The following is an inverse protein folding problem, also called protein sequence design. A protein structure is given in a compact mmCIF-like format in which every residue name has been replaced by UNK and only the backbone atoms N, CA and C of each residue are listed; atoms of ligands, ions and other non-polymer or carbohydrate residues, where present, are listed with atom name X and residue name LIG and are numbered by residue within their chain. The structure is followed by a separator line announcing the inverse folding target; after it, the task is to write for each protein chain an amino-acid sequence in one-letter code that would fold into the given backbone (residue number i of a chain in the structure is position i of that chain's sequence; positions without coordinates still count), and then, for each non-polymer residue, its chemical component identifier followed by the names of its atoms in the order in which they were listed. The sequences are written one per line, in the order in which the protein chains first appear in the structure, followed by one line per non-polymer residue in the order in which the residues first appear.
data_IF_364371590493
#
_entry.id   IF_364371590493
#
_cell.length_a   1.000
_cell.length_b   1.000
_cell.length_c   1.000
_cell.angle_alpha   90.00
_cell.angle_beta   90.00
_cell.angle_gamma   90.00
#
_symmetry.space_group_name_H-M   'P 1'
#
loop_
_entity.id
_entity.type
_entity.pdbx_description
1 polymer ?
#
# COMPACT_ATOMS: atom_id res chain seq x y z
N UNK A 1 -4.67 18.84 -0.28
CA UNK A 1 -3.98 17.55 -0.44
C UNK A 1 -4.07 16.33 0.19
N UNK A 2 -4.78 15.62 0.84
CA UNK A 2 -4.96 14.76 2.26
C UNK A 2 -4.36 13.22 1.54
N UNK A 3 -3.07 12.85 1.81
CA UNK A 3 -2.77 11.39 1.58
C UNK A 3 -3.40 10.70 2.92
N UNK A 4 -3.72 9.74 2.80
CA UNK A 4 -4.60 8.96 3.98
C UNK A 4 -3.33 8.13 4.04
N UNK A 5 -3.09 7.62 5.48
CA UNK A 5 -2.07 6.81 5.68
C UNK A 5 -2.72 5.72 6.90
N UNK A 6 -2.33 4.68 6.94
CA UNK A 6 -3.22 3.81 7.92
C UNK A 6 -2.35 2.91 8.24
N UNK A 7 -2.08 1.87 9.19
CA UNK A 7 -1.26 1.52 9.89
C UNK A 7 -2.35 -0.43 10.29
N UNK A 8 -1.81 -1.52 9.99
CA UNK A 8 -2.19 -2.18 10.76
C UNK A 8 -1.12 -3.44 11.12
N UNK A 9 -1.63 -4.06 12.38
CA UNK A 9 -1.12 -5.24 13.25
C UNK A 9 -1.47 -6.53 12.81
N UNK A 10 -1.09 -7.43 12.35
CA UNK A 10 -1.46 -8.81 12.35
C UNK A 10 -0.60 -9.64 13.30
N UNK A 11 -1.81 -10.90 14.02
CA UNK A 11 -1.42 -11.58 15.20
C UNK A 11 -0.91 -12.65 13.73
N UNK A 12 0.09 -13.70 13.98
CA UNK A 12 0.47 -14.26 13.01
C UNK A 12 0.44 -15.97 14.37
N UNK A 13 -0.26 -15.65 15.49
CA UNK A 13 0.27 -16.88 16.27
C UNK A 13 -0.64 -18.02 16.26
N UNK A 14 -1.47 -17.86 15.25
CA UNK A 14 -2.03 -19.15 14.35
C UNK A 14 -1.82 -19.62 13.62
N UNK A 15 -0.61 -19.29 12.98
CA UNK A 15 0.84 -19.88 12.03
C UNK A 15 1.15 -21.15 12.85
N UNK A 16 1.17 -22.40 12.38
CA UNK A 16 1.74 -23.24 13.08
C UNK A 16 3.64 -22.91 12.94
N UNK A 17 4.62 -23.46 13.69
CA UNK A 17 5.86 -22.56 13.67
C UNK A 17 6.52 -24.01 12.81
N UNK A 18 5.59 -25.02 11.90
CA UNK A 18 6.10 -25.95 11.18
C UNK A 18 5.28 -26.12 9.63
N UNK A 19 4.63 -24.73 9.56
CA UNK A 19 3.76 -24.12 8.55
C UNK A 19 4.55 -23.46 7.59
N UNK A 20 5.12 -23.96 6.30
CA UNK A 20 5.82 -23.05 5.10
C UNK A 20 5.11 -22.60 4.67
N UNK A 21 4.13 -20.96 4.77
CA UNK A 21 4.05 -19.94 3.97
C UNK A 21 4.40 -19.62 2.31
N UNK A 22 3.75 -20.49 1.43
CA UNK A 22 4.13 -20.26 -0.21
C UNK A 22 4.15 -18.36 -0.21
N UNK A 23 2.79 -17.99 -0.15
CA UNK A 23 2.22 -16.67 -0.52
C UNK A 23 1.32 -16.22 0.25
N UNK A 24 1.38 -14.63 0.56
CA UNK A 24 0.86 -14.14 1.31
C UNK A 24 -0.26 -12.69 0.67
N UNK A 25 -1.51 -12.58 0.61
CA UNK A 25 -2.14 -11.31 -0.11
C UNK A 25 -2.49 -10.38 0.83
N UNK A 26 -2.41 -9.23 0.65
CA UNK A 26 -3.22 -8.18 1.45
C UNK A 26 -4.62 -8.12 1.28
N UNK A 27 -5.62 -8.01 1.06
CA UNK A 27 -6.88 -7.59 0.63
C UNK A 27 -7.24 -6.20 1.05
N UNK A 28 -7.83 -5.15 0.29
CA UNK A 28 -8.42 -4.03 0.93
C UNK A 28 -9.45 -3.93 -0.08
N UNK A 29 -11.11 -3.78 0.67
CA UNK A 29 -12.19 -3.61 0.17
C UNK A 29 -12.64 -1.72 0.20
N UNK A 30 -12.35 -1.58 -1.49
CA UNK A 30 -12.74 -0.32 -1.32
C UNK A 30 -13.94 0.53 -2.14
N UNK A 31 -14.75 1.28 -1.27
CA UNK A 31 -15.66 1.43 -1.90
C UNK A 31 -15.84 2.95 -2.85
N UNK A 32 -16.38 3.33 -3.76
CA UNK A 32 -16.19 4.26 -5.18
C UNK A 32 -16.98 5.69 -3.79
N UNK A 33 -16.30 6.74 -3.73
CA UNK A 33 -16.68 7.73 -2.94
C UNK A 33 -16.92 8.89 -3.89
N UNK A 34 -18.27 9.50 -4.08
CA UNK A 34 -18.72 10.17 -4.87
C UNK A 34 -18.22 11.54 -4.41
N UNK A 35 -17.34 12.43 -5.42
CA UNK A 35 -16.66 13.60 -4.98
C UNK A 35 -16.95 14.78 -6.14
N UNK A 36 -18.11 14.42 -6.76
CA UNK A 36 -18.21 15.37 -7.89
C UNK A 36 -17.84 15.91 -9.02
N UNK A 37 -18.41 16.12 -10.72
CA UNK A 37 -17.75 15.65 -11.66
C UNK A 37 -16.51 15.63 -12.12
N UNK A 38 -15.52 15.98 -11.66
CA UNK A 38 -14.17 16.00 -11.91
C UNK A 38 -13.96 14.62 -11.67
N UNK A 39 -14.90 13.56 -10.66
CA UNK A 39 -13.78 12.24 -10.11
C UNK A 39 -14.14 11.26 -11.34
N UNK A 40 -14.72 11.25 -12.43
CA UNK A 40 -14.86 10.08 -13.67
C UNK A 40 -13.66 9.57 -14.12
N UNK A 41 -12.28 10.80 -14.14
CA UNK A 41 -10.88 10.01 -14.21
C UNK A 41 -9.70 10.09 -13.76
N UNK A 42 -10.10 10.02 -12.78
CA UNK A 42 -9.17 9.90 -11.46
C UNK A 42 -8.44 9.32 -10.82
N UNK A 43 -7.45 8.61 -10.67
CA UNK A 43 -6.43 7.34 -10.33
C UNK A 43 -6.25 7.57 -8.63
N UNK A 44 -6.32 6.46 -7.97
CA UNK A 44 -5.54 6.90 -6.97
C UNK A 44 -4.59 5.51 -6.97
N UNK A 45 -3.26 5.80 -6.41
CA UNK A 45 -1.76 5.21 -5.97
C UNK A 45 -2.13 4.24 -4.58
N UNK A 46 -2.11 2.98 -4.37
CA UNK A 46 -2.40 2.81 -3.12
C UNK A 46 -1.10 1.90 -3.24
N UNK A 47 0.08 2.38 -1.79
CA UNK A 47 1.29 1.63 -1.82
C UNK A 47 0.94 0.91 -0.28
N UNK A 48 1.76 -0.11 -0.39
CA UNK A 48 1.71 -1.14 0.58
C UNK A 48 3.30 -1.09 0.89
N UNK A 49 3.45 -1.34 2.54
CA UNK A 49 4.73 -1.03 3.05
C UNK A 49 5.05 -1.64 4.17
N UNK A 50 5.75 -2.62 4.68
CA UNK A 50 6.08 -3.15 5.51
C UNK A 50 7.04 -2.14 6.37
N UNK A 51 6.35 -2.35 7.85
CA UNK A 51 7.33 -1.31 8.67
C UNK A 51 8.44 -2.13 9.19
N UNK A 52 9.62 -1.23 8.91
CA UNK A 52 10.97 -1.99 9.30
C UNK A 52 11.48 -1.85 11.09
N UNK A 53 10.71 -0.69 12.07
CA UNK A 53 11.40 -0.62 12.95
C UNK A 53 10.25 0.00 14.08
N UNK A 54 9.80 -0.33 15.00
CA UNK A 54 8.72 0.33 15.95
C UNK A 54 8.70 1.53 16.07
N UNK A 55 7.50 2.32 16.21
CA UNK A 55 7.37 3.66 16.18
C UNK A 55 8.30 4.74 17.05
N UNK A 56 8.41 3.96 18.52
CA UNK A 56 9.00 4.62 19.69
C UNK A 56 10.69 4.18 19.50
N UNK A 57 11.18 3.65 18.03
CA UNK A 57 12.26 3.81 18.13
C UNK A 57 12.76 4.95 16.58
N UNK A 58 11.73 5.53 16.37
CA UNK A 58 11.73 6.59 15.29
C UNK A 58 11.28 8.01 15.49
N UNK A 59 11.87 8.93 15.35
CA UNK A 59 11.09 10.16 15.24
C UNK A 59 9.64 10.34 15.74
N UNK A 60 9.64 11.11 16.10
CA UNK A 60 7.68 11.20 16.17
C UNK A 60 7.34 11.74 14.61
N UNK A 61 6.12 10.92 14.47
CA UNK A 61 5.54 10.88 12.72
C UNK A 61 6.69 10.29 11.80
N UNK A 62 7.94 9.96 12.32
CA UNK A 62 8.56 8.87 10.99
C UNK A 62 8.14 7.48 10.85
N UNK A 63 8.46 6.90 10.35
CA UNK A 63 8.16 5.43 9.86
C UNK A 63 9.14 4.92 9.10
N UNK A 64 10.26 3.92 9.37
CA UNK A 64 10.99 2.97 8.37
C UNK A 64 10.21 2.30 7.74
N UNK A 65 10.13 2.24 6.78
CA UNK A 65 9.38 1.24 5.32
C UNK A 65 9.64 0.80 4.90
N UNK A 66 9.69 -0.37 4.00
CA UNK A 66 10.14 -0.90 2.83
C UNK A 66 8.90 -0.98 1.82
N UNK A 67 8.89 -0.34 0.44
CA UNK A 67 7.54 -0.60 0.07
C UNK A 67 7.84 -2.45 -0.56
N UNK A 68 6.35 -2.69 -0.51
CA UNK A 68 6.07 -4.02 -1.26
C UNK A 68 5.52 -4.04 -2.41
N UNK A 69 4.51 -3.16 -2.47
CA UNK A 69 3.85 -3.67 -3.54
C UNK A 69 2.66 -2.48 -3.85
N UNK A 70 2.25 -1.92 -5.34
CA UNK A 70 1.61 -0.72 -5.20
C UNK A 70 0.56 -1.11 -6.50
N UNK A 71 -0.12 -0.12 -6.32
CA UNK A 71 -1.71 -0.18 -7.58
C UNK A 71 -1.75 1.21 -8.09
N UNK A 72 -2.06 1.39 -9.25
CA UNK A 72 -2.88 2.28 -9.60
C UNK A 72 -4.38 1.66 -9.90
N UNK A 73 -5.37 2.16 -9.01
CA UNK A 73 -6.73 1.84 -8.95
C UNK A 73 -7.73 2.72 -9.64
N UNK A 74 -8.54 2.75 -10.06
CA UNK A 74 -9.48 3.92 -11.09
C UNK A 74 -10.44 3.89 -8.96
N UNK A 75 -10.56 5.29 -8.72
CA UNK A 75 -11.49 5.41 -7.90
C UNK A 75 -13.26 5.25 -8.06
N UNK A 76 -13.40 5.30 -9.06
CA UNK A 76 -14.89 5.10 -9.43
C UNK A 76 -15.38 3.62 -9.49
N UNK A 77 -14.63 2.63 -8.58
CA UNK A 77 -15.23 1.02 -9.03
C UNK A 77 -15.38 0.62 -7.59
N UNK A 78 -16.40 0.31 -6.56
CA UNK A 78 -16.30 -0.29 -5.66
C UNK A 78 -15.70 -1.56 -5.79
N UNK A 79 -14.26 -2.23 -5.58
CA UNK A 79 -14.41 -3.95 -5.33
C UNK A 79 -12.98 -3.92 -4.71
N UNK A 80 -12.49 -5.46 -4.11
CA UNK A 80 -11.48 -5.85 -3.53
C UNK A 80 -10.39 -5.28 -4.02
N UNK A 81 -9.21 -5.14 -3.67
CA UNK A 81 -8.06 -5.51 -4.36
C UNK A 81 -7.19 -5.92 -3.23
N UNK A 82 -5.71 -6.73 -4.35
CA UNK A 82 -5.26 -7.76 -3.76
C UNK A 82 -3.77 -7.10 -3.91
N UNK A 83 -3.10 -7.51 -2.80
CA UNK A 83 -1.76 -7.15 -2.38
C UNK A 83 -0.83 -7.92 -2.40
N UNK A 84 0.51 -8.01 -2.74
CA UNK A 84 1.37 -9.21 -2.44
C UNK A 84 2.12 -8.80 -1.13
N UNK A 85 1.80 -9.44 -0.40
CA UNK A 85 2.78 -9.30 1.06
C UNK A 85 3.29 -10.37 1.42
N UNK A 86 3.37 -11.17 0.49
CA UNK A 86 4.22 -12.34 0.56
C UNK A 86 5.68 -12.35 0.86
N UNK A 87 7.18 -11.00 0.63
CA UNK A 87 7.76 -10.83 1.44
C UNK A 87 7.91 -10.87 2.65
N UNK A 88 7.42 -9.98 2.89
CA UNK A 88 6.65 -9.47 4.86
C UNK A 88 6.50 -10.68 5.63
N UNK A 89 5.63 -11.62 5.40
CA UNK A 89 5.25 -12.36 6.14
C UNK A 89 6.26 -13.63 6.09
N UNK A 90 6.97 -13.98 4.45
CA UNK A 90 7.73 -14.52 4.80
C UNK A 90 9.50 -14.40 5.88
N UNK A 91 9.18 -13.29 5.99
CA UNK A 91 10.66 -12.50 6.98
C UNK A 91 9.94 -12.84 8.25
N UNK A 92 8.71 -12.95 8.32
CA UNK A 92 8.24 -12.72 9.59
C UNK A 92 7.72 -14.19 10.69
N UNK A 93 7.64 -15.28 9.63
CA UNK A 93 7.10 -16.27 9.72
C UNK A 93 8.05 -17.63 9.77
N UNK A 94 9.21 -17.24 8.56
CA UNK A 94 10.50 -18.14 7.97
C UNK A 94 11.57 -18.00 8.91
N UNK A 95 11.91 -16.48 8.45
CA UNK A 95 12.84 -15.82 9.34
C UNK A 95 13.09 -15.35 10.46
N UNK A 96 11.34 -15.68 11.16
CA UNK A 96 11.25 -15.24 12.80
C UNK A 96 12.02 -13.33 12.88
N UNK A 97 11.94 -12.61 11.82
CA UNK A 97 12.05 -11.37 12.01
C UNK A 97 10.69 -11.11 12.57
N UNK A 98 11.01 -9.86 13.44
CA UNK A 98 9.66 -8.86 14.06
C UNK A 98 8.67 -8.44 12.96
N UNK A 99 7.40 -8.70 13.16
CA UNK A 99 6.41 -7.87 12.96
C UNK A 99 6.06 -6.86 13.67
N UNK A 100 6.29 -5.47 12.83
CA UNK A 100 5.88 -4.36 13.32
C UNK A 100 4.73 -3.73 12.57
N UNK A 101 4.36 -4.62 11.94
CA UNK A 101 3.19 -4.62 10.66
C UNK A 101 3.16 -3.60 9.15
N UNK A 102 1.79 -3.99 8.38
CA UNK A 102 2.14 -3.11 7.53
C UNK A 102 1.64 -1.68 7.52
N UNK A 103 2.12 -0.54 6.59
CA UNK A 103 1.75 0.83 6.60
C UNK A 103 1.12 1.12 5.09
N UNK A 104 -0.42 1.57 4.82
CA UNK A 104 -0.75 1.62 4.02
C UNK A 104 -0.73 3.06 3.48
N UNK A 105 -0.37 3.19 2.39
CA UNK A 105 -0.64 4.53 1.67
C UNK A 105 -1.47 4.72 0.18
N UNK A 106 -2.37 5.88 0.73
CA UNK A 106 -3.35 6.52 -0.45
C UNK A 106 -2.87 7.85 -1.10
N UNK A 107 -2.81 7.59 -2.16
CA UNK A 107 -2.43 9.20 -2.94
C UNK A 107 -3.91 9.57 -3.95
N UNK A 108 -4.26 10.29 -4.04
CA UNK A 108 -4.75 10.75 -4.95
C UNK A 108 -4.13 11.23 -5.86
N UNK A 109 -4.27 11.09 -7.31
CA UNK A 109 -3.72 11.77 -8.38
C UNK A 109 -4.81 11.86 -8.79
N UNK A 110 -5.17 13.50 -9.23
CA UNK A 110 -5.86 14.00 -9.83
C UNK A 110 -5.05 14.22 -11.27
N UNK A 111 -5.73 13.93 -12.67
CA UNK A 111 -5.37 14.50 -13.92
C UNK A 111 -5.16 15.51 -13.75
N UNK A 112 -4.89 16.38 -13.40
CA UNK A 112 -4.60 17.31 -13.97
C UNK A 112 -4.27 17.67 -16.13
N UNK A 113 -5.05 18.34 -16.47
CA UNK A 113 -5.14 18.41 -17.77
C UNK A 113 -3.24 18.81 -18.22
N UNK A 114 -3.19 18.00 -18.34
CA UNK A 114 -1.76 18.05 -18.70
C UNK A 114 -1.87 18.31 -20.26
N UNK A 115 -1.88 19.98 -20.70
CA UNK A 115 -1.65 20.22 -21.94
C UNK A 115 -0.60 19.11 -22.73
N UNK A 116 -0.84 18.45 -23.66
CA UNK A 116 -0.30 18.02 -24.85
C UNK A 116 1.46 18.42 -24.93
N UNK A 117 1.96 18.87 -23.74
CA UNK A 117 3.74 18.76 -23.96
C UNK A 117 5.06 18.19 -24.61
N UNK A 118 4.51 18.68 -25.96
CA UNK A 118 5.65 17.98 -27.10
C UNK A 118 6.92 17.14 -26.09
N UNK A 119 7.03 16.15 -26.72
CA UNK A 119 8.09 15.23 -26.14
C UNK A 119 9.52 15.54 -27.02
N UNK A 120 9.82 17.16 -26.84
CA UNK A 120 11.07 17.17 -27.96
C UNK A 120 12.48 15.77 -27.17
N UNK A 121 12.60 15.34 -28.68
CA UNK A 121 13.62 13.95 -28.60
C UNK A 121 15.00 15.15 -28.93
N UNK A 122 16.11 14.98 -28.19
CA UNK A 122 17.21 15.27 -28.57
C UNK A 122 18.25 14.36 -28.70
N UNK A 123 18.58 14.13 -30.10
CA UNK A 123 19.36 13.35 -30.80
C UNK A 123 20.86 14.17 -30.38
#
# INVERSE_FOLDING_TARGET
RENSAFRFLFNLSSIPENELISSAELRLFREQVDQGPDWEQGFHRINIYEVMKPPAEVVPGHLITRLLDTRLVHHNVTRWESFDVSPAVLRWTREKQPNYGLAIEVTHLHQTRTHQGQHVRIS
#
